data_IF_741855447227
#
_entry.id   IF_741855447227
#
_cell.length_a   1.000
_cell.length_b   1.000
_cell.length_c   1.000
_cell.angle_alpha   90.00
_cell.angle_beta   90.00
_cell.angle_gamma   90.00
#
_symmetry.space_group_name_H-M   'P 1'
#
loop_
_entity.id
_entity.type
_entity.pdbx_description
1 polymer ?
#
# COMPACT_ATOMS: atom_id res chain seq x y z
N UNK A 1 -7.54 -61.50 -1.60
CA UNK A 1 -6.91 -59.75 -0.84
C UNK A 1 -6.69 -58.95 -1.84
N UNK A 2 -7.78 -58.09 -2.56
CA UNK A 2 -7.50 -57.21 -3.70
C UNK A 2 -7.20 -55.76 -2.38
N UNK A 3 -5.93 -55.12 -3.08
CA UNK A 3 -5.33 -53.86 -2.20
C UNK A 3 -5.65 -52.90 -3.57
N UNK A 4 -6.71 -51.84 -3.01
CA UNK A 4 -7.01 -50.86 -4.10
C UNK A 4 -6.44 -49.85 -3.21
N UNK A 5 -5.21 -49.20 -3.95
CA UNK A 5 -3.98 -47.89 -3.69
C UNK A 5 -4.79 -46.61 -4.17
N UNK A 6 -5.57 -45.78 -3.86
CA UNK A 6 -6.12 -44.97 -3.90
C UNK A 6 -4.87 -43.73 -3.77
N UNK A 7 -4.18 -43.55 -4.84
CA UNK A 7 -3.20 -42.37 -5.46
C UNK A 7 -3.69 -41.03 -5.12
N UNK A 8 -4.18 -39.90 -4.13
CA UNK A 8 -4.70 -38.70 -4.19
C UNK A 8 -3.80 -37.76 -4.90
N UNK A 9 -3.30 -37.31 -5.57
CA UNK A 9 -2.72 -36.20 -6.59
C UNK A 9 -4.00 -34.97 -6.10
N UNK A 10 -3.09 -33.93 -4.87
CA UNK A 10 -3.37 -33.08 -4.36
C UNK A 10 -3.08 -31.86 -5.41
N UNK A 11 -3.52 -31.65 -6.11
CA UNK A 11 -3.09 -30.18 -7.76
C UNK A 11 -3.32 -29.02 -6.70
N UNK A 12 -2.15 -28.66 -6.17
CA UNK A 12 -1.85 -27.55 -5.72
C UNK A 12 -1.58 -26.38 -6.88
N UNK A 13 -3.33 -25.72 -7.26
CA UNK A 13 -3.14 -24.77 -8.07
C UNK A 13 -2.68 -23.82 -7.51
N UNK A 14 -1.40 -23.31 -7.83
CA UNK A 14 -0.85 -21.84 -7.55
C UNK A 14 -1.33 -20.81 -9.16
N UNK A 15 -2.41 -20.54 -7.83
CA UNK A 15 -3.44 -19.26 -8.90
C UNK A 15 -2.07 -18.13 -9.23
N UNK A 16 -1.45 -18.28 -9.83
CA UNK A 16 -0.60 -16.93 -10.37
C UNK A 16 -1.06 -15.35 -10.88
N UNK A 17 -1.54 -14.84 -10.04
CA UNK A 17 -2.11 -13.62 -10.22
C UNK A 17 -1.05 -13.09 -11.08
N UNK A 18 -0.90 -12.79 -12.31
CA UNK A 18 -0.14 -11.42 -13.15
C UNK A 18 -0.86 -10.38 -12.55
N UNK A 19 -0.45 -9.62 -11.34
CA UNK A 19 -0.08 -8.23 -10.99
C UNK A 19 0.43 -7.59 -11.53
N UNK A 20 0.14 -5.93 -11.66
CA UNK A 20 0.42 -5.09 -12.86
C UNK A 20 1.76 -4.35 -11.77
N UNK A 21 2.83 -4.53 -12.48
CA UNK A 21 4.31 -4.04 -11.74
C UNK A 21 4.10 -2.87 -11.65
N UNK A 22 5.14 -2.10 -10.81
CA UNK A 22 5.81 -0.49 -10.33
C UNK A 22 6.49 -0.99 -11.82
N UNK A 23 6.75 -0.08 -13.07
CA UNK A 23 7.60 -0.03 -13.52
C UNK A 23 8.51 1.51 -13.00
N UNK A 24 9.95 0.94 -13.44
CA UNK A 24 10.61 1.92 -12.88
C UNK A 24 11.05 3.35 -13.11
N UNK A 25 11.09 3.94 -11.90
CA UNK A 25 11.37 5.23 -11.87
C UNK A 25 12.58 6.44 -11.07
N UNK A 26 12.81 7.24 -11.31
CA UNK A 26 13.69 8.07 -10.74
C UNK A 26 12.58 8.87 -9.18
N UNK A 27 13.22 8.78 -8.45
CA UNK A 27 12.73 9.12 -6.54
C UNK A 27 13.50 9.69 -6.57
N UNK A 28 12.64 11.49 -6.76
CA UNK A 28 13.22 12.42 -6.23
C UNK A 28 12.27 13.29 -5.27
N UNK A 29 12.51 13.60 -4.06
CA UNK A 29 12.02 14.53 -2.97
C UNK A 29 12.84 15.33 -2.47
N UNK A 30 12.33 16.59 -1.48
CA UNK A 30 13.21 17.10 -0.53
C UNK A 30 13.72 16.36 0.33
N UNK A 31 15.05 15.89 0.95
CA UNK A 31 15.41 15.83 2.21
C UNK A 31 15.02 16.20 3.47
N UNK A 32 15.18 17.49 3.42
CA UNK A 32 15.48 18.90 4.02
C UNK A 32 15.30 19.90 3.67
N UNK A 33 15.59 21.33 4.70
CA UNK A 33 15.79 22.12 3.38
C UNK A 33 16.71 22.64 2.35
N UNK A 34 17.96 22.12 2.25
CA UNK A 34 19.20 22.17 1.56
C UNK A 34 19.47 20.68 0.93
N UNK A 35 18.88 19.20 1.23
CA UNK A 35 19.77 18.59 0.57
C UNK A 35 18.19 17.88 -0.12
N UNK A 36 18.53 17.78 -1.28
CA UNK A 36 17.93 16.63 -1.96
C UNK A 36 17.88 14.79 -2.19
N UNK A 37 17.14 14.59 -1.95
CA UNK A 37 16.90 12.78 -1.75
C UNK A 37 16.54 12.19 -3.37
N UNK A 38 17.94 10.93 -3.97
CA UNK A 38 17.40 10.89 -5.16
C UNK A 38 17.96 9.30 -5.02
N UNK A 39 16.66 8.50 -5.96
CA UNK A 39 17.20 7.00 -5.89
C UNK A 39 16.07 6.57 -7.56
N UNK A 40 16.88 5.71 -7.77
CA UNK A 40 16.16 4.93 -9.43
C UNK A 40 15.58 3.73 -8.33
N UNK A 41 14.71 3.83 -8.70
CA UNK A 41 13.46 2.49 -8.01
C UNK A 41 13.57 1.77 -9.11
N UNK A 42 14.36 0.34 -9.46
CA UNK A 42 13.39 -0.05 -10.53
C UNK A 42 12.10 -1.12 -10.76
N UNK A 43 12.30 -2.15 -11.67
CA UNK A 43 11.07 -2.35 -11.75
C UNK A 43 10.78 -3.19 -10.24
N UNK A 44 9.58 -3.11 -9.98
CA UNK A 44 8.96 -3.82 -8.71
C UNK A 44 7.66 -4.36 -8.56
N UNK A 45 7.17 -5.61 -7.69
CA UNK A 45 5.73 -5.72 -7.65
C UNK A 45 5.50 -4.42 -6.46
N UNK A 46 3.88 -4.01 -7.15
CA UNK A 46 3.39 -2.82 -5.84
C UNK A 46 3.55 -3.89 -3.98
N UNK A 47 3.02 -4.84 -4.06
CA UNK A 47 3.01 -5.82 -3.16
C UNK A 47 4.38 -6.76 -2.72
N UNK A 48 5.06 -6.40 -1.80
CA UNK A 48 6.06 -7.04 -1.91
C UNK A 48 5.80 -8.59 -1.43
N UNK A 49 5.20 -8.77 -0.39
CA UNK A 49 4.46 -9.94 -0.18
C UNK A 49 2.89 -9.78 -0.37
N UNK A 50 2.15 -11.31 0.31
CA UNK A 50 0.60 -10.69 -0.01
C UNK A 50 0.07 -9.85 1.19
N UNK A 51 -0.46 -8.93 0.67
CA UNK A 51 -1.54 -8.18 1.25
C UNK A 51 -0.16 -7.03 1.84
N UNK A 52 1.11 -7.09 1.64
CA UNK A 52 2.12 -5.94 2.15
C UNK A 52 2.41 -4.94 1.03
N UNK A 53 1.44 -3.94 1.17
CA UNK A 53 1.94 -2.60 0.03
C UNK A 53 2.94 -2.01 0.34
N UNK A 54 4.15 -1.76 -0.37
CA UNK A 54 4.56 -0.50 -0.78
C UNK A 54 4.59 0.22 -1.24
N UNK A 55 4.24 1.38 -0.82
CA UNK A 55 4.33 2.82 -2.05
C UNK A 55 5.46 4.05 -1.72
N UNK A 56 5.80 4.75 -2.73
CA UNK A 56 6.93 5.58 -2.89
C UNK A 56 5.86 6.68 -3.14
N UNK A 57 6.96 7.76 -2.27
CA UNK A 57 6.24 9.28 -2.20
C UNK A 57 6.01 9.64 -3.59
N UNK A 58 5.17 10.15 -3.95
CA UNK A 58 4.64 10.67 -5.82
C UNK A 58 4.09 9.66 -6.03
N UNK A 59 3.65 8.43 -5.59
CA UNK A 59 2.56 7.43 -6.24
C UNK A 59 1.10 7.56 -5.99
N UNK A 60 0.53 7.53 -6.76
CA UNK A 60 -1.12 7.19 -6.58
C UNK A 60 -1.72 5.81 -7.25
N UNK A 61 -1.93 5.35 -6.24
CA UNK A 61 -2.16 3.64 -6.34
C UNK A 61 -4.26 3.52 -6.56
N UNK A 62 -4.42 2.83 -7.31
CA UNK A 62 -5.93 2.20 -7.30
C UNK A 62 -6.27 0.91 -7.16
N UNK A 63 -6.18 0.03 -5.59
CA UNK A 63 -6.32 -1.62 -5.23
C UNK A 63 -7.46 -1.54 -4.96
N UNK A 64 -7.68 -2.50 -5.69
CA UNK A 64 -9.00 -3.46 -5.94
C UNK A 64 -9.15 -4.68 -5.12
N UNK A 65 -9.80 -5.06 -4.28
CA UNK A 65 -10.12 -5.64 -3.08
C UNK A 65 -11.30 -6.74 -3.51
N UNK A 66 -11.16 -7.92 -3.31
CA UNK A 66 -12.30 -9.25 -3.03
C UNK A 66 -11.87 -9.44 -1.65
N UNK A 67 -13.66 -9.33 -0.98
CA UNK A 67 -14.20 -9.46 -0.04
C UNK A 67 -14.58 -10.79 0.50
N UNK A 68 -13.96 -11.30 1.30
CA UNK A 68 -14.71 -12.76 1.86
C UNK A 68 -14.71 -13.03 3.10
N UNK A 69 -16.07 -13.59 4.09
CA UNK A 69 -15.87 -13.90 5.07
C UNK A 69 -15.46 -12.13 5.79
N UNK A 70 -16.08 -11.29 5.70
CA UNK A 70 -15.90 -10.01 6.19
C UNK A 70 -14.56 -9.55 6.24
N UNK A 71 -13.13 -10.08 5.34
CA UNK A 71 -12.22 -10.07 5.15
C UNK A 71 -11.57 -9.53 3.98
N UNK A 72 -10.59 -8.33 3.95
CA UNK A 72 -10.24 -8.53 2.38
C UNK A 72 -8.73 -9.99 2.38
N UNK A 73 -9.74 -10.51 1.10
CA UNK A 73 -9.49 -11.77 0.94
C UNK A 73 -8.42 -11.96 0.19
N UNK A 74 -8.35 -10.30 -1.20
CA UNK A 74 -6.97 -10.73 -1.83
C UNK A 74 -6.96 -8.63 -2.51
N UNK A 75 -6.03 -8.73 -2.98
CA UNK A 75 -5.58 -7.04 -3.19
C UNK A 75 -4.48 -7.04 -5.01
N UNK A 76 -5.36 -6.23 -5.15
CA UNK A 76 -4.45 -5.66 -6.80
C UNK A 76 -4.29 -4.37 -7.11
N UNK A 77 -3.40 -4.13 -7.92
CA UNK A 77 -3.11 -2.45 -8.04
C UNK A 77 -3.84 -2.85 -10.02
N UNK A 78 -4.76 -1.83 -9.68
CA UNK A 78 -5.14 -1.44 -10.71
C UNK A 78 -4.95 -0.43 -11.61
N UNK A 79 -4.58 -0.01 -13.02
CA UNK A 79 -4.07 1.26 -13.69
C UNK A 79 -5.47 2.19 -13.70
N UNK A 80 -6.63 2.04 -13.71
CA UNK A 80 -7.91 3.11 -12.89
C UNK A 80 -8.99 2.22 -12.26
N UNK A 81 -9.48 3.45 -11.66
CA UNK A 81 -10.70 3.11 -10.73
C UNK A 81 -11.95 2.71 -11.37
N UNK A 82 -12.04 1.48 -12.21
CA UNK A 82 -13.30 1.22 -12.69
C UNK A 82 -14.48 0.22 -11.81
N UNK A 83 -14.28 0.24 -10.60
CA UNK A 83 -15.03 -0.75 -9.54
C UNK A 83 -14.82 0.40 -8.64
N UNK A 84 -15.25 1.69 -7.92
CA UNK A 84 -15.21 2.39 -6.85
C UNK A 84 -15.69 1.67 -5.43
N UNK A 85 -16.58 1.14 -5.59
CA UNK A 85 -17.47 0.21 -4.36
C UNK A 85 -16.17 -0.83 -3.71
N UNK A 86 -15.38 -1.27 -4.69
CA UNK A 86 -14.38 -2.18 -4.24
C UNK A 86 -12.72 -1.92 -4.18
N UNK A 87 -12.55 -0.40 -4.98
CA UNK A 87 -11.31 -0.13 -5.00
C UNK A 87 -10.77 0.95 -3.97
N UNK A 88 -9.46 0.68 -3.10
CA UNK A 88 -9.08 1.83 -1.99
C UNK A 88 -7.94 2.80 -3.12
N UNK A 89 -8.12 3.98 -2.90
CA UNK A 89 -7.72 5.01 -3.36
C UNK A 89 -6.67 5.17 -2.55
N UNK A 90 -4.97 5.48 -3.03
CA UNK A 90 -4.31 6.08 -2.16
C UNK A 90 -3.11 6.91 -3.14
N UNK A 91 -3.23 8.05 -1.84
CA UNK A 91 -2.20 9.21 -2.48
C UNK A 91 -1.07 9.08 -1.63
N UNK A 92 0.44 9.42 -1.78
CA UNK A 92 1.15 9.59 -1.00
C UNK A 92 2.07 10.78 -1.86
N UNK A 93 2.05 11.84 -1.16
CA UNK A 93 2.96 13.06 -2.25
C UNK A 93 3.46 13.87 -0.85
N UNK A 94 4.88 14.73 -1.28
CA UNK A 94 5.23 15.47 -0.54
C UNK A 94 5.34 16.92 -0.83
N UNK A 95 4.72 17.75 -0.39
CA UNK A 95 4.70 19.25 -0.22
C UNK A 95 6.24 20.03 0.48
N UNK A 96 7.17 20.20 -0.45
CA UNK A 96 8.28 20.85 -0.36
C UNK A 96 8.33 22.10 -1.04
N UNK A 97 7.26 22.98 -1.09
CA UNK A 97 7.31 24.62 -1.66
C UNK A 97 7.73 25.16 -1.23
N UNK A 98 7.95 25.38 0.29
CA UNK A 98 8.78 25.81 1.44
C UNK A 98 9.26 24.76 2.24
N UNK A 99 10.74 24.87 1.80
CA UNK A 99 11.47 23.64 2.21
C UNK A 99 11.90 24.03 3.71
N UNK A 100 11.52 25.15 4.25
CA UNK A 100 11.53 24.67 5.85
C UNK A 100 10.62 24.16 6.34
N UNK A 101 9.26 23.94 5.79
CA UNK A 101 8.21 23.47 6.15
C UNK A 101 7.71 22.49 5.17
N UNK A 102 8.42 21.12 5.19
CA UNK A 102 8.49 19.86 4.49
C UNK A 102 7.28 18.86 4.85
N UNK A 103 6.02 18.83 4.30
CA UNK A 103 5.15 18.03 4.57
C UNK A 103 5.11 16.74 3.47
N UNK A 104 4.88 15.55 4.57
CA UNK A 104 4.55 14.50 3.54
C UNK A 104 3.24 13.93 4.41
N UNK A 105 2.31 13.36 3.13
CA UNK A 105 0.77 13.67 3.42
C UNK A 105 0.33 12.07 2.80
N UNK A 106 -0.19 11.17 3.43
CA UNK A 106 -0.88 10.22 2.98
C UNK A 106 -2.21 9.95 3.00
N UNK A 107 -2.69 10.08 1.62
CA UNK A 107 -4.57 10.30 1.73
C UNK A 107 -4.71 8.71 1.43
N UNK A 108 -5.81 8.07 2.18
CA UNK A 108 -6.26 6.80 1.61
C UNK A 108 -7.79 7.29 1.65
N UNK A 109 -8.72 6.52 0.39
CA UNK A 109 -10.29 6.61 0.33
C UNK A 109 -10.74 5.03 0.55
N UNK A 110 -11.64 4.92 1.84
CA UNK A 110 -12.32 3.48 1.83
C UNK A 110 -13.16 3.71 1.31
N UNK A 111 -13.58 2.78 0.14
CA UNK A 111 -15.15 2.11 -0.24
C UNK A 111 -15.47 1.63 0.21
N UNK A 112 -15.63 1.12 1.41
CA UNK A 112 -16.24 -0.07 1.91
C UNK A 112 -17.39 0.84 3.19
N UNK A 113 -17.93 0.14 3.77
CA UNK A 113 -19.55 -0.08 4.34
C UNK A 113 -18.82 -0.05 5.92
N UNK A 114 -17.62 -0.80 6.09
CA UNK A 114 -16.96 -0.83 7.78
C UNK A 114 -15.46 -0.14 7.40
N UNK A 115 -15.57 0.36 8.71
CA UNK A 115 -14.15 1.17 9.12
C UNK A 115 -12.71 0.79 8.65
N UNK A 116 -11.83 0.99 8.06
CA UNK A 116 -11.01 -0.10 7.43
C UNK A 116 -9.33 0.56 8.41
N UNK A 117 -8.93 -0.27 8.74
CA UNK A 117 -7.30 -0.02 9.79
C UNK A 117 -6.56 -0.57 9.07
N UNK A 118 -5.27 -0.27 9.26
CA UNK A 118 -3.59 -1.40 8.85
C UNK A 118 -2.69 -0.63 9.54
N UNK A 119 -1.55 -1.51 9.64
CA UNK A 119 -0.44 -0.91 10.08
C UNK A 119 0.46 -0.38 8.91
N UNK A 120 1.45 0.63 9.24
CA UNK A 120 2.30 1.59 8.38
C UNK A 120 3.49 1.51 9.09
N UNK A 121 4.51 1.15 8.00
CA UNK A 121 6.10 1.48 8.59
C UNK A 121 6.44 2.54 7.68
N UNK A 122 7.66 3.30 7.93
CA UNK A 122 7.61 4.91 7.17
C UNK A 122 9.48 4.00 6.92
N UNK A 123 9.95 4.69 5.80
CA UNK A 123 11.37 4.99 5.40
C UNK A 123 11.98 6.24 5.37
N UNK A 124 12.86 6.62 5.93
CA UNK A 124 12.64 8.09 5.48
C UNK A 124 14.57 8.26 4.96
N UNK A 125 14.33 9.64 4.77
CA UNK A 125 15.88 10.07 4.30
C UNK A 125 16.74 10.40 5.42
N UNK A 126 16.69 10.82 6.66
CA UNK A 126 16.63 10.64 7.60
C UNK A 126 17.28 9.24 8.62
N UNK A 127 16.46 8.76 8.83
CA UNK A 127 16.42 7.45 9.68
C UNK A 127 17.48 6.32 8.99
N UNK A 128 16.74 6.19 7.60
CA UNK A 128 17.85 4.59 6.60
C UNK A 128 17.55 3.14 7.56
N UNK A 129 16.01 3.13 8.01
CA UNK A 129 15.51 2.37 8.67
C UNK A 129 13.94 2.34 9.03
N UNK A 130 13.23 1.09 8.83
CA UNK A 130 12.12 0.80 8.70
C UNK A 130 11.11 1.30 10.08
N UNK A 131 10.67 2.43 10.36
CA UNK A 131 10.16 2.73 11.88
C UNK A 131 8.57 2.55 12.01
N UNK A 132 8.00 2.06 12.74
CA UNK A 132 6.40 2.20 12.83
C UNK A 132 6.12 3.52 13.09
N UNK A 133 5.10 4.06 12.19
CA UNK A 133 4.14 5.19 12.50
C UNK A 133 2.78 4.75 12.85
N UNK A 134 2.25 5.39 13.36
CA UNK A 134 -0.05 5.33 13.77
C UNK A 134 0.19 5.98 12.34
N UNK A 135 -1.58 5.42 12.30
CA UNK A 135 -2.64 5.57 11.41
C UNK A 135 -3.76 5.62 12.10
N UNK A 136 -4.41 6.09 11.64
CA UNK A 136 -6.42 6.26 12.01
C UNK A 136 -6.97 5.71 11.18
N UNK A 137 -7.62 4.97 11.99
CA UNK A 137 -9.08 4.49 10.81
C UNK A 137 -9.86 4.93 9.77
N UNK A 138 -9.38 4.89 8.77
CA UNK A 138 -10.04 5.54 7.48
C UNK A 138 -11.86 4.88 7.63
N UNK A 139 -12.38 5.95 7.93
CA UNK A 139 -14.05 5.25 8.27
C UNK A 139 -14.73 5.19 6.98
N UNK A 140 -15.92 4.87 7.13
CA UNK A 140 -16.51 4.15 6.25
C UNK A 140 -16.93 4.82 4.84
N UNK A 141 -16.96 4.68 3.81
CA UNK A 141 -17.24 5.44 2.60
C UNK A 141 -16.45 6.99 2.58
N UNK A 142 -14.96 7.06 3.62
CA UNK A 142 -14.65 8.65 3.62
C UNK A 142 -13.35 7.53 3.39
N UNK A 143 -12.24 9.29 3.19
CA UNK A 143 -10.92 9.43 3.05
C UNK A 143 -10.59 10.08 4.68
N UNK A 144 -8.90 9.31 5.29
CA UNK A 144 -8.34 10.04 5.85
C UNK A 144 -7.12 10.82 5.89
N UNK A 145 -6.42 11.52 6.54
CA UNK A 145 -5.09 11.89 5.81
C UNK A 145 -4.32 11.76 6.79
N UNK A 146 -3.18 11.44 6.48
CA UNK A 146 -2.06 11.32 7.50
C UNK A 146 -0.57 12.38 7.11
N UNK A 147 -0.49 13.23 8.09
CA UNK A 147 0.64 14.09 7.99
C UNK A 147 1.74 14.63 8.51
N UNK A 148 2.86 14.52 8.18
CA UNK A 148 4.28 14.43 8.75
C UNK A 148 5.50 15.30 8.60
N UNK A 149 5.50 16.09 9.44
CA UNK A 149 6.76 17.38 9.02
C UNK A 149 7.73 17.02 9.03
N UNK A 150 8.41 16.19 7.36
CA UNK A 150 9.58 15.44 7.49
C UNK A 150 8.86 14.43 6.13
N UNK A 151 10.47 14.23 5.16
CA UNK A 151 10.42 13.95 4.12
C UNK A 151 9.91 12.51 4.56
N UNK A 152 9.51 11.39 4.00
CA UNK A 152 9.49 9.77 3.69
C UNK A 152 9.59 9.07 2.52
N UNK A 153 10.75 8.51 2.06
CA UNK A 153 11.25 7.41 0.79
C UNK A 153 9.91 7.07 0.38
N UNK A 154 9.32 6.28 1.50
CA UNK A 154 8.01 4.91 1.37
C UNK A 154 7.56 4.72 2.25
N UNK A 155 6.57 4.36 2.50
CA UNK A 155 6.09 3.65 3.18
C UNK A 155 5.68 2.04 2.63
N UNK A 156 5.30 0.86 4.17
CA UNK A 156 4.94 -0.02 3.63
C UNK A 156 3.41 0.11 4.53
N UNK A 157 2.05 -0.63 4.05
CA UNK A 157 1.34 -0.76 4.68
C UNK A 157 0.31 -2.46 4.81
N UNK A 158 0.41 -2.59 5.76
CA UNK A 158 0.02 -4.08 5.89
C UNK A 158 -0.90 -3.99 6.97
N UNK A 159 -1.23 -5.43 7.26
CA UNK A 159 -2.40 -5.67 8.48
C UNK A 159 -3.29 -5.27 8.47
N UNK A 160 -4.00 -5.01 6.76
CA UNK A 160 -5.79 -4.81 6.36
C UNK A 160 -6.81 -5.02 7.07
N UNK A 161 -7.66 -4.78 7.95
CA UNK A 161 -8.80 -4.91 8.37
C UNK A 161 -10.12 -4.71 8.34
N UNK A 162 -10.63 -4.56 8.49
CA UNK A 162 -12.48 -4.43 8.90
C UNK A 162 -12.19 -4.64 10.67
N UNK A 163 -12.61 -3.11 11.20
CA UNK A 163 -12.91 -2.66 12.27
C UNK A 163 -14.04 -2.12 12.37
N UNK A 164 -15.42 -2.73 13.48
CA UNK A 164 -16.87 -2.26 13.87
C UNK A 164 -16.58 -0.96 14.03
N UNK A 165 -17.36 0.61 14.03
CA UNK A 165 -17.70 1.67 14.45
C UNK A 165 -17.94 1.69 15.24
#
# INVERSE_FOLDING_TARGET
>A
MRKILILLSVFFFTLSFSQEKRKAFTLEIAADETHQYKMDVPETPYFVKEKILQIYCGEKLFIECEISNDTISSMKVVEKNENPTKTIEIDFIQNAEDRKNIITMLSVTNPFQKDLIYDAHMYTPRSQDWVKTSIIPVRSKLMAYETWGHSIITLVLDNWRFIEP
#
